data_IF_870682592350
#
_entry.id   IF_870682592350
#
_cell.length_a   1.000
_cell.length_b   1.000
_cell.length_c   1.000
_cell.angle_alpha   90.00
_cell.angle_beta   90.00
_cell.angle_gamma   90.00
#
_symmetry.space_group_name_H-M   'P 1'
#
loop_
_entity.id
_entity.type
_entity.pdbx_description
1 polymer ?
#
# COMPACT_ATOMS: atom_id res chain seq x y z
N UNK A 1 28.14 3.28 25.75
CA UNK A 1 27.06 3.42 24.19
C UNK A 1 26.12 2.24 24.62
N UNK A 2 26.04 0.93 24.76
CA UNK A 2 25.18 0.04 25.12
C UNK A 2 24.16 0.65 26.02
N UNK A 3 24.73 1.06 27.12
CA UNK A 3 23.64 1.68 28.33
C UNK A 3 22.58 3.05 27.68
N UNK A 4 23.09 3.79 26.49
CA UNK A 4 22.46 4.82 25.93
C UNK A 4 21.22 3.94 25.06
N UNK A 5 22.23 3.17 24.32
CA UNK A 5 21.10 2.62 23.54
C UNK A 5 19.83 2.08 23.85
N UNK A 6 20.36 1.07 25.15
CA UNK A 6 19.03 0.06 25.98
C UNK A 6 18.26 0.90 26.47
N UNK A 7 18.78 2.25 26.87
CA UNK A 7 17.46 3.21 27.77
C UNK A 7 16.69 4.05 26.72
N UNK A 8 17.21 4.74 25.37
CA UNK A 8 16.65 5.12 24.45
C UNK A 8 15.40 3.96 24.27
N UNK A 9 16.17 2.47 23.88
CA UNK A 9 14.82 1.80 23.01
C UNK A 9 13.94 1.21 23.87
N UNK A 10 14.26 1.23 24.94
CA UNK A 10 13.12 1.09 26.22
C UNK A 10 11.62 2.05 26.44
N UNK A 11 11.98 3.41 25.66
CA UNK A 11 10.93 4.07 25.67
C UNK A 11 10.12 4.07 24.29
N UNK A 12 8.61 3.68 24.57
CA UNK A 12 8.12 3.49 23.14
C UNK A 12 8.17 4.40 22.48
N UNK A 13 7.64 5.96 22.77
CA UNK A 13 7.54 6.48 22.20
C UNK A 13 8.84 7.12 20.95
N UNK A 14 9.98 7.14 21.96
CA UNK A 14 11.42 6.87 21.07
C UNK A 14 10.87 6.08 19.42
N UNK A 15 10.82 5.03 19.62
CA UNK A 15 10.84 4.17 18.82
C UNK A 15 10.04 4.43 17.30
N UNK A 16 8.67 4.56 17.97
CA UNK A 16 7.30 4.99 17.43
C UNK A 16 7.72 6.09 16.42
N UNK A 17 8.53 7.39 17.02
CA UNK A 17 9.11 8.41 16.32
C UNK A 17 10.08 8.13 15.22
N UNK A 18 11.16 7.43 15.72
CA UNK A 18 11.95 6.70 14.62
C UNK A 18 11.78 6.13 13.29
N UNK A 19 10.73 5.30 13.69
CA UNK A 19 10.07 4.31 12.81
C UNK A 19 9.05 5.01 11.52
N UNK A 20 9.02 5.87 12.78
CA UNK A 20 7.85 6.44 11.65
C UNK A 20 8.40 7.23 10.32
N UNK A 21 9.85 8.19 11.03
CA UNK A 21 10.94 9.25 10.21
C UNK A 21 11.55 7.91 9.25
N UNK A 22 11.61 6.83 9.61
CA UNK A 22 12.54 6.16 8.55
C UNK A 22 11.43 5.85 7.30
N UNK A 23 9.82 5.54 7.82
CA UNK A 23 9.06 4.98 6.92
C UNK A 23 8.65 6.35 5.80
N UNK A 24 8.61 7.65 6.71
CA UNK A 24 8.15 8.59 5.50
C UNK A 24 9.46 8.50 4.51
N UNK A 25 10.94 8.73 5.45
CA UNK A 25 12.30 8.35 4.63
C UNK A 25 12.17 7.26 2.94
N UNK A 26 11.88 6.28 3.68
CA UNK A 26 11.83 5.05 2.62
C UNK A 26 10.97 5.58 1.69
N UNK A 27 9.60 6.02 1.66
CA UNK A 27 8.72 6.16 0.91
C UNK A 27 9.18 7.49 -0.25
N UNK A 28 9.69 8.07 0.31
CA UNK A 28 10.15 9.47 -0.47
C UNK A 28 11.68 9.37 -1.42
N UNK A 29 12.27 7.94 -0.89
CA UNK A 29 13.57 7.37 -1.33
C UNK A 29 13.09 6.55 -2.93
N UNK A 30 11.78 5.74 -2.92
CA UNK A 30 10.74 5.00 -3.58
C UNK A 30 9.99 5.79 -4.30
N UNK A 31 9.66 6.83 -4.06
CA UNK A 31 9.11 7.43 -5.43
C UNK A 31 9.97 7.50 -6.70
N UNK A 32 11.20 7.24 -6.75
CA UNK A 32 11.80 7.50 -8.49
C UNK A 32 12.14 6.04 -8.92
N UNK A 33 11.71 4.80 -8.36
CA UNK A 33 11.83 3.74 -8.38
C UNK A 33 10.62 3.31 -9.28
N UNK A 34 10.35 2.68 -10.18
CA UNK A 34 9.32 1.96 -10.70
C UNK A 34 9.06 0.32 -9.93
N UNK A 35 8.87 0.21 -8.55
CA UNK A 35 8.38 -1.19 -7.79
C UNK A 35 7.30 -2.28 -8.72
N UNK A 36 7.43 -2.17 -9.60
CA UNK A 36 5.85 -2.93 -10.06
C UNK A 36 6.18 -4.22 -9.81
N UNK A 37 7.17 -4.77 -10.20
CA UNK A 37 7.72 -5.99 -10.34
C UNK A 37 8.20 -7.19 -9.32
N UNK A 38 8.55 -5.67 -8.18
CA UNK A 38 9.39 -6.55 -7.05
C UNK A 38 8.38 -6.84 -5.45
N UNK A 39 7.00 -6.94 -5.58
CA UNK A 39 6.16 -6.60 -4.42
C UNK A 39 6.38 -7.43 -3.54
N UNK A 40 6.88 -9.03 -4.04
CA UNK A 40 6.58 -10.05 -3.37
C UNK A 40 7.97 -9.80 -2.18
N UNK A 41 9.45 -9.70 -2.86
CA UNK A 41 10.20 -9.24 -2.38
C UNK A 41 10.81 -8.27 -1.29
N UNK A 42 9.85 -7.10 -1.08
CA UNK A 42 9.81 -6.42 0.32
C UNK A 42 8.86 -7.13 1.10
N UNK A 43 7.73 -7.74 0.63
CA UNK A 43 7.30 -8.49 2.21
C UNK A 43 8.24 -9.36 2.66
N UNK A 44 9.18 -10.02 2.18
CA UNK A 44 10.05 -11.05 2.69
C UNK A 44 11.40 -10.10 3.38
N UNK A 45 11.30 -9.07 2.68
CA UNK A 45 12.54 -8.14 3.23
C UNK A 45 12.25 -7.71 4.77
N UNK A 46 10.67 -6.82 4.48
CA UNK A 46 10.33 -6.82 5.86
C UNK A 46 10.10 -7.87 7.16
N UNK A 47 9.54 -8.90 6.73
CA UNK A 47 9.60 -10.01 7.58
C UNK A 47 11.11 -10.35 8.47
N UNK A 48 11.80 -10.70 7.19
CA UNK A 48 13.11 -10.25 7.93
C UNK A 48 13.71 -9.35 8.55
N UNK A 49 13.42 -8.30 8.33
CA UNK A 49 13.38 -7.11 9.06
C UNK A 49 12.90 -6.80 10.78
N UNK A 50 11.81 -7.25 10.82
CA UNK A 50 11.65 -7.65 11.87
C UNK A 50 11.38 -8.64 12.63
N UNK A 51 12.36 -9.91 12.18
CA UNK A 51 12.85 -10.87 12.82
C UNK A 51 14.19 -10.11 13.37
N UNK A 52 14.94 -9.43 12.58
CA UNK A 52 16.27 -9.57 12.82
C UNK A 52 16.25 -8.10 13.82
N UNK A 53 15.06 -7.01 14.05
CA UNK A 53 14.74 -6.39 14.94
C UNK A 53 14.13 -6.74 16.25
N UNK A 54 13.84 -7.83 16.61
CA UNK A 54 13.49 -8.35 17.42
C UNK A 54 14.55 -9.14 18.30
N UNK A 55 15.45 -9.88 17.20
CA UNK A 55 16.85 -10.24 17.84
C UNK A 55 17.74 -8.90 18.49
N UNK A 56 17.35 -8.13 17.72
CA UNK A 56 18.44 -6.46 18.44
C UNK A 56 18.04 -6.51 19.55
N UNK A 57 16.41 -5.99 19.80
CA UNK A 57 16.04 -5.47 21.22
C UNK A 57 16.33 -7.10 22.15
N UNK A 58 15.99 -7.91 22.04
CA UNK A 58 16.50 -9.18 22.63
C UNK A 58 17.90 -9.29 23.49
N UNK A 59 18.98 -9.01 22.30
CA UNK A 59 20.11 -9.20 22.25
C UNK A 59 20.73 -7.87 23.39
N UNK A 60 20.29 -6.60 23.03
CA UNK A 60 21.09 -5.68 23.08
C UNK A 60 20.39 -4.35 24.60
N UNK A 61 19.17 -4.90 24.59
CA UNK A 61 18.59 -3.86 25.41
C UNK A 61 18.16 -4.93 26.60
N UNK A 62 18.38 -6.11 26.73
CA UNK A 62 17.83 -7.31 27.65
C UNK A 62 16.40 -7.55 28.11
N UNK A 63 16.00 -7.09 27.22
CA UNK A 63 14.39 -6.79 27.63
C UNK A 63 13.90 -8.53 27.17
N UNK A 64 12.82 -8.89 27.93
CA UNK A 64 12.01 -9.90 27.52
C UNK A 64 11.74 -10.28 26.28
N UNK A 65 10.73 -11.44 25.83
CA UNK A 65 10.98 -11.75 24.50
C UNK A 65 9.48 -11.20 24.38
N UNK A 66 8.59 -11.23 24.82
CA UNK A 66 7.66 -10.83 24.97
C UNK A 66 7.18 -9.03 24.86
N UNK A 67 8.44 -8.58 25.71
CA UNK A 67 8.58 -6.91 25.25
C UNK A 67 9.73 -6.81 24.28
N UNK A 68 10.27 -7.52 23.61
CA UNK A 68 10.88 -7.40 22.35
C UNK A 68 9.77 -7.64 21.42
N UNK A 69 8.83 -8.52 21.25
CA UNK A 69 8.48 -8.52 20.59
C UNK A 69 7.07 -7.09 20.47
N UNK A 70 6.56 -6.93 21.34
CA UNK A 70 5.56 -5.77 21.77
C UNK A 70 6.53 -4.88 20.72
N UNK A 71 7.47 -4.05 21.24
CA UNK A 71 8.33 -2.81 20.51
C UNK A 71 8.46 -3.47 19.31
N UNK A 72 8.81 -4.23 18.99
CA UNK A 72 9.19 -4.81 17.63
C UNK A 72 7.58 -4.61 16.52
N UNK A 73 6.62 -5.01 17.39
CA UNK A 73 5.50 -4.74 16.20
C UNK A 73 5.01 -3.53 16.92
N UNK A 74 4.90 -2.94 17.32
CA UNK A 74 4.72 -1.29 17.99
C UNK A 74 5.63 -0.33 16.33
N UNK A 75 7.15 -0.67 16.58
CA UNK A 75 7.77 -0.27 15.14
C UNK A 75 7.34 -0.40 13.79
N UNK A 76 6.99 -1.87 13.62
CA UNK A 76 6.18 -2.16 12.17
C UNK A 76 5.35 -1.43 12.14
N UNK A 77 4.19 -1.36 13.43
CA UNK A 77 2.89 -0.40 12.81
C UNK A 77 3.31 1.29 12.33
N UNK A 78 3.88 1.74 13.09
CA UNK A 78 4.49 2.99 13.41
C UNK A 78 5.13 3.39 11.73
N UNK A 79 5.88 2.58 11.42
CA UNK A 79 6.61 2.37 10.29
C UNK A 79 5.30 2.21 9.05
N UNK A 80 4.93 1.29 8.94
CA UNK A 80 3.75 1.09 8.22
C UNK A 80 2.45 2.09 7.73
N UNK A 81 2.26 2.46 9.12
CA UNK A 81 1.31 3.38 9.09
C UNK A 81 1.66 5.10 8.51
N UNK A 82 2.79 4.83 8.52
CA UNK A 82 3.54 6.12 8.49
C UNK A 82 4.09 6.10 6.57
N UNK A 83 4.36 5.02 6.03
CA UNK A 83 4.31 4.71 5.07
C UNK A 83 3.02 5.04 4.42
N UNK A 84 2.09 4.18 4.58
CA UNK A 84 0.72 3.86 4.04
C UNK A 84 0.26 5.58 3.94
N UNK A 85 0.18 5.94 5.16
CA UNK A 85 -0.27 7.85 4.94
C UNK A 85 0.37 8.43 4.20
N UNK A 86 1.91 8.53 4.33
CA UNK A 86 2.31 9.46 3.31
C UNK A 86 2.43 8.87 2.37
N UNK A 87 2.04 7.77 1.68
CA UNK A 87 1.71 7.66 0.05
C UNK A 87 0.31 8.13 0.13
N UNK A 88 -0.83 8.25 1.10
CA UNK A 88 -1.81 8.01 0.57
C UNK A 88 -1.89 10.09 0.44
N UNK A 89 -1.21 10.32 1.14
CA UNK A 89 -0.74 11.93 1.13
C UNK A 89 -0.44 12.79 -0.06
N UNK A 90 0.75 12.02 -0.71
CA UNK A 90 1.54 12.23 -1.80
C UNK A 90 0.39 11.67 -3.55
N UNK A 91 -0.45 10.73 -3.11
CA UNK A 91 -1.44 10.20 -3.83
C UNK A 91 -2.82 11.30 -3.88
N UNK A 92 -3.38 11.80 -3.30
CA UNK A 92 -4.12 12.48 -2.72
C UNK A 92 -3.78 14.21 -3.19
N UNK A 93 -2.98 14.76 -3.00
CA UNK A 93 -2.32 15.64 -3.09
C UNK A 93 -1.33 16.55 -4.24
N UNK A 94 -0.46 15.37 -4.44
CA UNK A 94 0.42 15.51 -5.65
C UNK A 94 0.34 14.70 -6.85
N UNK A 95 -0.39 13.47 -6.89
CA UNK A 95 -0.90 13.08 -8.03
C UNK A 95 -1.91 13.62 -8.96
N UNK A 96 -1.36 14.01 -10.69
CA UNK A 96 -2.23 14.36 -11.49
C UNK A 96 -3.18 14.14 -12.06
N UNK A 97 -3.74 13.08 -11.20
CA UNK A 97 -5.16 12.25 -11.48
C UNK A 97 -6.57 13.38 -10.50
N UNK A 98 -5.94 14.08 -9.80
CA UNK A 98 -7.03 15.09 -9.00
C UNK A 98 -7.76 15.75 -10.02
N UNK A 99 -7.39 15.65 -11.14
CA UNK A 99 -8.40 16.09 -12.49
C UNK A 99 -9.29 15.61 -13.27
N UNK A 100 -9.58 14.50 -13.05
CA UNK A 100 -10.08 13.19 -13.70
C UNK A 100 -11.06 13.24 -12.53
N UNK A 101 -12.43 13.75 -12.89
CA UNK A 101 -13.40 13.51 -12.16
C UNK A 101 -14.24 11.87 -11.91
N UNK A 102 -14.48 11.54 -10.78
CA UNK A 102 -14.84 10.12 -11.15
C UNK A 102 -14.79 9.82 -9.35
N UNK A 103 -16.42 9.21 -9.16
CA UNK A 103 -16.42 9.15 -7.67
C UNK A 103 -15.31 8.40 -6.87
N UNK A 104 -14.95 8.62 -5.63
CA UNK A 104 -13.85 8.63 -4.69
C UNK A 104 -13.26 7.12 -4.81
N UNK A 105 -14.46 6.56 -4.33
CA UNK A 105 -14.76 5.01 -4.19
C UNK A 105 -13.81 4.10 -5.36
N UNK A 106 -13.46 3.95 -6.40
CA UNK A 106 -12.57 3.36 -7.39
C UNK A 106 -11.35 3.91 -6.81
N UNK A 107 -10.91 4.69 -6.37
CA UNK A 107 -9.15 5.66 -6.32
C UNK A 107 -8.39 5.22 -4.84
N UNK A 108 -9.45 3.92 -4.22
CA UNK A 108 -8.70 4.22 -3.07
C UNK A 108 -8.41 2.18 -3.15
N UNK A 109 -9.05 1.68 -3.54
CA UNK A 109 -8.42 0.03 -4.62
C UNK A 109 -9.45 0.02 -6.00
N UNK A 110 -8.13 -1.28 -5.90
CA UNK A 110 -8.75 -2.26 -6.88
C UNK A 110 -9.76 -3.25 -6.43
N UNK A 111 -9.76 -3.89 -5.10
CA UNK A 111 -10.38 -4.29 -4.35
C UNK A 111 -11.97 -3.70 -4.09
N UNK A 112 -12.11 -3.04 -3.94
CA UNK A 112 -13.30 -2.60 -4.55
C UNK A 112 -14.34 -2.77 -5.38
N UNK A 113 -13.76 -2.73 -6.24
CA UNK A 113 -14.39 -3.34 -7.97
C UNK A 113 -14.09 -4.67 -7.70
N UNK A 114 -13.36 -5.22 -6.97
CA UNK A 114 -13.39 -7.07 -6.80
C UNK A 114 -13.93 -7.39 -6.15
N UNK A 115 -14.30 -6.72 -4.88
CA UNK A 115 -15.71 -6.57 -4.13
C UNK A 115 -17.49 -6.56 -4.48
N UNK A 116 -17.36 -5.69 -5.28
CA UNK A 116 -18.57 -5.43 -5.97
C UNK A 116 -18.96 -6.08 -7.11
N UNK A 117 -18.19 -6.93 -7.95
CA UNK A 117 -18.27 -7.39 -8.77
C UNK A 117 -18.30 -9.31 -7.88
N UNK A 118 -17.77 -9.33 -6.94
CA UNK A 118 -18.45 -10.41 -6.23
C UNK A 118 -19.93 -10.76 -5.64
N UNK A 119 -20.10 -9.33 -5.48
CA UNK A 119 -21.71 -9.20 -4.85
C UNK A 119 -22.75 -9.03 -5.88
N UNK A 120 -22.23 -8.27 -6.98
CA UNK A 120 -23.15 -7.69 -7.99
C UNK A 120 -23.50 -8.93 -9.24
N UNK A 121 -22.57 -9.84 -8.97
CA UNK A 121 -22.69 -11.14 -9.81
C UNK A 121 -23.33 -10.35 -11.68
N UNK A 122 -22.03 -9.75 -11.85
CA UNK A 122 -22.08 -10.14 -13.48
C UNK A 122 -22.72 -8.85 -14.29
N UNK A 123 -22.87 -7.68 -13.75
CA UNK A 123 -23.41 -6.37 -14.06
C UNK A 123 -22.49 -5.38 -14.51
N UNK A 124 -21.06 -5.87 -13.84
CA UNK A 124 -20.04 -4.55 -14.29
C UNK A 124 -20.38 -4.08 -15.51
N UNK A 125 -20.94 -4.82 -16.81
CA UNK A 125 -21.25 -4.12 -18.22
C UNK A 125 -21.92 -2.95 -18.11
N UNK A 126 -22.93 -3.49 -17.30
CA UNK A 126 -24.19 -2.01 -16.98
C UNK A 126 -23.93 -1.11 -16.37
N UNK A 127 -22.54 -1.17 -15.31
CA UNK A 127 -21.54 -0.42 -14.44
C UNK A 127 -21.08 0.34 -15.44
N UNK A 128 -20.38 -0.15 -16.37
CA UNK A 128 -19.61 0.29 -17.65
C UNK A 128 -20.14 1.11 -18.68
N UNK A 129 -21.35 1.08 -19.12
CA UNK A 129 -22.06 1.75 -19.94
C UNK A 129 -22.69 3.13 -19.34
N UNK A 130 -23.07 2.86 -17.97
CA UNK A 130 -23.52 4.10 -17.23
C UNK A 130 -22.51 5.00 -17.31
N UNK A 131 -21.14 4.70 -16.74
CA UNK A 131 -20.04 5.08 -16.98
C UNK A 131 -19.55 6.05 -17.96
N UNK A 132 -19.87 5.10 -19.04
CA UNK A 132 -19.63 5.65 -20.45
C UNK A 132 -20.43 6.83 -20.88
N UNK A 133 -21.59 7.01 -20.24
CA UNK A 133 -23.02 7.30 -20.98
C UNK A 133 -22.58 9.30 -19.79
N UNK A 134 -21.96 9.07 -18.42
CA UNK A 134 -21.87 10.24 -17.15
C UNK A 134 -20.30 10.72 -17.63
N UNK A 135 -19.45 10.02 -17.73
CA UNK A 135 -18.11 10.86 -18.40
C UNK A 135 -17.61 10.62 -19.64
N UNK A 136 -18.16 10.01 -20.63
CA UNK A 136 -17.20 10.13 -21.80
C UNK A 136 -17.07 8.73 -22.14
N UNK A 137 -16.20 8.74 -23.43
CA UNK A 137 -15.45 7.82 -24.11
C UNK A 137 -14.10 7.22 -23.29
N UNK A 138 -13.78 7.82 -22.55
CA UNK A 138 -12.61 7.99 -21.93
C UNK A 138 -12.66 7.62 -20.33
N UNK A 139 -13.27 6.24 -20.14
CA UNK A 139 -12.91 5.60 -18.95
C UNK A 139 -12.00 4.82 -19.23
N UNK A 140 -10.65 4.45 -18.83
CA UNK A 140 -9.33 4.14 -18.86
C UNK A 140 -9.98 2.65 -17.74
N UNK A 141 -10.94 1.60 -18.28
CA UNK A 141 -11.13 0.34 -17.64
C UNK A 141 -9.59 -0.24 -19.15
N UNK A 142 -8.65 -1.30 -18.15
CA UNK A 142 -7.92 -1.68 -18.39
C UNK A 142 -8.36 -3.05 -18.84
N UNK A 143 -9.49 -3.29 -20.22
CA UNK A 143 -9.33 -4.60 -20.98
C UNK A 143 -8.51 -4.81 -21.75
N UNK A 144 -7.75 -5.54 -21.37
CA UNK A 144 -6.90 -6.38 -22.15
C UNK A 144 -7.58 -6.42 -23.41
N UNK A 145 -7.39 -6.55 -24.55
CA UNK A 145 -7.56 -6.28 -26.04
C UNK A 145 -7.63 -7.65 -26.62
N UNK A 146 -9.24 -8.47 -26.17
CA UNK A 146 -8.41 -10.35 -26.14
C UNK A 146 -10.53 -10.55 -26.82
N UNK A 147 -11.55 -9.57 -26.65
CA UNK A 147 -12.41 -11.04 -26.74
C UNK A 147 -13.62 -9.79 -27.60
N UNK A 148 -13.08 -9.20 -28.49
CA UNK A 148 -13.94 -8.03 -29.84
C UNK A 148 -13.70 -8.69 -31.22
N UNK A 149 -12.85 -9.67 -31.84
CA UNK A 149 -13.14 -10.29 -32.82
C UNK A 149 -14.58 -11.08 -33.51
N UNK A 150 -15.23 -11.86 -32.49
CA UNK A 150 -16.00 -12.79 -32.86
C UNK A 150 -17.70 -12.13 -33.39
N UNK A 151 -17.43 -10.68 -33.78
CA UNK A 151 -19.22 -10.41 -33.82
C UNK A 151 -19.36 -9.36 -35.15
N UNK A 152 -18.02 -9.67 -35.82
CA UNK A 152 -17.95 -9.04 -37.33
C UNK A 152 -18.34 -9.61 -38.37
N UNK A 153 -18.12 -11.13 -38.45
CA UNK A 153 -18.60 -11.90 -39.35
C UNK A 153 -20.13 -12.51 -39.79
N UNK A 154 -20.98 -11.23 -39.03
CA UNK A 154 -22.82 -12.06 -38.94
C UNK A 154 -22.93 -10.84 -39.71
N UNK A 155 -22.34 -9.56 -40.66
CA UNK A 155 -22.78 -8.73 -41.58
C UNK A 155 -22.29 -8.34 -42.87
N UNK A 156 -22.18 -9.90 -43.34
CA UNK A 156 -21.96 -9.93 -44.30
C UNK A 156 -22.25 -10.77 -45.52
#
# INVERSE_FOLDING_TARGET
>A
MALLFSAWAQDPGNIAVAFSSLGVFLHLSLIPFEIDESAPHLVGAFALSWIGLATVFVRFSEMSVISAVLHTSLAGLSFAGALATSMTVYRVFFHRLRNFQGPLGPKISRFFVMSDITKSGLKYHVELDKMHQEYGDFVRVGMQHHLQTENIEVFN
#
